data_IF_931385753303
#
_entry.id   IF_931385753303
#
_cell.length_a   1.000
_cell.length_b   1.000
_cell.length_c   1.000
_cell.angle_alpha   90.00
_cell.angle_beta   90.00
_cell.angle_gamma   90.00
#
_symmetry.space_group_name_H-M   'P 1'
#
loop_
_entity.id
_entity.type
_entity.pdbx_description
1 polymer ?
#
# COMPACT_ATOMS: atom_id res chain seq x y z
N UNK A 1 -19.01 4.13 25.38
CA UNK A 1 -18.28 5.13 24.88
C UNK A 1 -18.27 5.30 23.04
N UNK A 2 -18.90 6.29 22.40
CA UNK A 2 -18.25 6.58 20.87
C UNK A 2 -16.62 6.91 21.03
N UNK A 3 -15.91 6.17 20.40
CA UNK A 3 -14.39 6.51 20.30
C UNK A 3 -14.84 7.84 18.82
N UNK A 4 -14.51 8.61 19.07
CA UNK A 4 -14.70 10.00 17.90
C UNK A 4 -12.89 10.48 17.82
N UNK A 5 -12.24 9.88 16.62
CA UNK A 5 -11.28 10.78 16.14
C UNK A 5 -11.57 12.23 15.35
N UNK A 6 -11.04 13.16 15.68
CA UNK A 6 -11.04 14.72 14.53
C UNK A 6 -9.54 15.01 14.74
N UNK A 7 -9.57 15.53 13.56
CA UNK A 7 -8.42 16.42 12.99
C UNK A 7 -8.34 17.16 12.15
N UNK A 8 -7.90 18.64 11.85
CA UNK A 8 -8.31 18.85 11.11
C UNK A 8 -7.12 19.51 10.45
N UNK A 9 -6.85 19.79 9.29
CA UNK A 9 -5.54 19.54 8.65
C UNK A 9 -6.06 20.74 7.40
N UNK A 10 -4.58 21.60 7.26
CA UNK A 10 -5.13 22.57 6.03
C UNK A 10 -4.15 21.92 4.71
N UNK A 11 -4.59 22.12 3.61
CA UNK A 11 -4.64 21.21 2.10
C UNK A 11 -3.71 22.66 1.61
N UNK A 12 -2.94 22.15 0.90
CA UNK A 12 -1.51 22.90 0.18
C UNK A 12 -3.22 23.31 -1.30
N UNK A 13 -2.72 24.59 -1.49
CA UNK A 13 -3.21 25.71 -2.18
C UNK A 13 -1.99 26.01 -3.90
N UNK A 14 -2.69 25.64 -5.24
CA UNK A 14 -1.84 26.05 -6.08
C UNK A 14 -2.79 27.01 -6.66
N UNK A 15 -1.64 28.52 -6.91
CA UNK A 15 -2.43 29.30 -7.95
C UNK A 15 -2.62 28.15 -9.46
N UNK A 16 -3.91 28.50 -10.23
CA UNK A 16 -3.98 28.41 -11.35
C UNK A 16 -3.96 29.42 -11.56
N UNK A 17 -3.67 29.24 -13.48
CA UNK A 17 -3.15 30.19 -14.40
C UNK A 17 -4.17 30.86 -14.32
N UNK A 18 -5.52 30.31 -14.32
CA UNK A 18 -6.68 31.71 -14.16
C UNK A 18 -6.66 32.71 -12.84
N UNK A 19 -5.67 32.36 -12.10
CA UNK A 19 -6.06 33.88 -11.08
C UNK A 19 -7.00 32.95 -9.84
N UNK A 20 -7.83 31.13 -10.20
CA UNK A 20 -8.45 31.10 -9.17
C UNK A 20 -7.42 29.93 -8.00
N UNK A 21 -7.54 30.32 -6.97
CA UNK A 21 -6.85 28.81 -6.13
C UNK A 21 -7.35 27.68 -6.12
N UNK A 22 -6.91 26.82 -6.35
CA UNK A 22 -7.44 25.08 -6.23
C UNK A 22 -6.67 24.42 -5.27
N UNK A 23 -7.61 24.28 -4.54
CA UNK A 23 -7.41 22.68 -3.79
C UNK A 23 -6.66 21.86 -4.47
N UNK A 24 -5.58 21.41 -3.45
CA UNK A 24 -4.99 19.65 -4.08
C UNK A 24 -5.70 18.67 -3.69
N UNK A 25 -6.08 17.61 -4.24
CA UNK A 25 -6.77 16.39 -3.88
C UNK A 25 -6.14 16.32 -2.94
N UNK A 26 -6.96 15.73 -1.72
CA UNK A 26 -6.33 14.89 -0.71
C UNK A 26 -6.42 13.68 -0.51
N UNK A 27 -5.82 12.86 -0.46
CA UNK A 27 -5.90 11.44 0.09
C UNK A 27 -5.56 11.33 1.86
N UNK A 28 -6.87 11.00 2.53
CA UNK A 28 -7.34 10.03 3.71
C UNK A 28 -7.20 8.59 3.81
N UNK A 29 -6.64 8.71 4.50
CA UNK A 29 -6.28 6.63 5.29
C UNK A 29 -6.83 6.80 6.63
N UNK A 30 -7.95 5.89 6.63
CA UNK A 30 -8.24 5.76 8.10
C UNK A 30 -7.93 4.26 8.15
N UNK A 31 -7.80 3.85 9.47
CA UNK A 31 -7.56 2.71 10.32
C UNK A 31 -8.55 2.29 11.22
N UNK A 32 -9.21 0.91 11.07
CA UNK A 32 -9.82 0.92 12.38
C UNK A 32 -9.16 -0.43 12.69
N UNK A 33 -8.48 -0.28 14.44
CA UNK A 33 -8.08 -1.58 15.23
C UNK A 33 -9.13 -2.07 15.89
N UNK A 34 -9.74 -3.01 16.70
CA UNK A 34 -9.89 -4.04 17.11
C UNK A 34 -10.36 -5.25 17.02
N UNK A 35 -11.14 -6.05 18.23
CA UNK A 35 -11.07 -7.09 18.08
C UNK A 35 -12.87 -7.10 18.12
N UNK A 36 -13.39 -7.78 16.98
CA UNK A 36 -15.02 -7.88 16.32
C UNK A 36 -15.38 -9.21 17.07
N UNK A 37 -16.43 -9.10 17.79
CA UNK A 37 -17.17 -10.47 18.60
C UNK A 37 -17.19 -11.69 17.12
N UNK A 38 -17.07 -12.52 17.74
CA UNK A 38 -17.37 -13.92 16.57
C UNK A 38 -18.82 -14.15 15.82
N UNK A 39 -19.73 -13.66 16.86
CA UNK A 39 -21.30 -13.64 16.28
C UNK A 39 -21.56 -12.41 15.23
N UNK A 40 -20.69 -11.70 15.20
CA UNK A 40 -20.76 -10.36 14.03
C UNK A 40 -19.83 -10.45 13.26
N UNK A 41 -18.95 -11.67 12.88
CA UNK A 41 -18.02 -11.87 11.81
C UNK A 41 -18.61 -11.99 10.95
N UNK A 42 -20.40 -12.36 10.36
CA UNK A 42 -20.69 -12.60 9.39
C UNK A 42 -21.77 -11.24 9.27
N UNK A 43 -21.82 -10.38 9.75
CA UNK A 43 -22.20 -9.09 9.44
C UNK A 43 -21.51 -8.31 9.13
N UNK A 44 -22.07 -7.51 7.86
CA UNK A 44 -21.38 -6.09 7.35
C UNK A 44 -21.11 -5.00 8.34
N UNK A 45 -20.10 -4.88 9.26
CA UNK A 45 -19.97 -4.10 10.31
C UNK A 45 -20.05 -2.78 9.65
N UNK A 46 -21.48 -1.57 9.91
CA UNK A 46 -21.43 -0.36 9.27
C UNK A 46 -20.20 0.77 9.84
N UNK A 47 -19.64 1.46 9.05
CA UNK A 47 -18.48 2.29 8.92
C UNK A 47 -19.00 3.98 8.30
N UNK A 48 -18.81 4.44 9.47
CA UNK A 48 -19.78 6.22 9.04
C UNK A 48 -18.07 6.94 9.39
N UNK A 49 -17.92 7.71 7.72
CA UNK A 49 -17.11 8.85 7.58
C UNK A 49 -17.63 9.80 7.57
N UNK A 50 -17.56 10.87 8.07
CA UNK A 50 -17.69 12.06 8.12
C UNK A 50 -16.77 13.62 7.65
N UNK A 51 -17.16 14.19 6.14
CA UNK A 51 -16.11 14.95 6.05
C UNK A 51 -16.85 15.99 6.10
N UNK A 52 -15.84 17.23 6.45
CA UNK A 52 -16.73 18.68 6.45
C UNK A 52 -15.84 19.51 6.18
N UNK A 53 -16.28 20.98 6.00
CA UNK A 53 -15.55 21.81 5.62
C UNK A 53 -15.84 23.14 6.48
N UNK A 54 -14.89 23.75 7.26
CA UNK A 54 -15.68 24.39 7.91
C UNK A 54 -16.72 25.73 7.46
N UNK A 55 -17.78 25.99 7.87
CA UNK A 55 -18.37 27.16 7.56
C UNK A 55 -18.25 28.40 6.70
N UNK A 56 -17.25 29.06 6.86
CA UNK A 56 -16.83 29.95 6.22
C UNK A 56 -16.37 29.49 4.65
N UNK A 57 -16.10 28.41 4.41
CA UNK A 57 -15.45 28.07 2.81
C UNK A 57 -16.33 26.96 2.24
N UNK A 58 -17.97 26.45 2.84
CA UNK A 58 -18.53 25.97 2.45
C UNK A 58 -19.20 26.49 0.74
N UNK A 59 -19.01 27.90 0.62
CA UNK A 59 -19.43 28.55 -0.54
C UNK A 59 -18.08 28.08 -1.62
N UNK A 60 -17.07 27.81 -1.42
CA UNK A 60 -16.04 27.94 -2.45
C UNK A 60 -15.47 26.36 -2.64
N UNK A 61 -16.61 25.28 -2.21
CA UNK A 61 -15.90 23.70 -2.38
C UNK A 61 -17.03 22.83 -1.37
N UNK A 62 -17.34 21.66 -2.07
CA UNK A 62 -17.68 20.85 -1.92
C UNK A 62 -17.72 19.38 -1.57
N UNK A 63 -17.49 18.84 -0.13
CA UNK A 63 -16.33 17.94 0.18
C UNK A 63 -17.19 16.27 -0.71
N UNK A 64 -16.21 16.17 -1.50
CA UNK A 64 -16.32 14.51 -1.97
C UNK A 64 -15.81 13.51 -1.71
N UNK A 65 -16.57 13.01 -1.05
CA UNK A 65 -16.23 11.34 -0.52
C UNK A 65 -16.29 10.16 -1.65
N UNK A 66 -14.96 9.68 -2.51
CA UNK A 66 -15.16 8.37 -3.30
C UNK A 66 -14.84 6.89 -2.36
N UNK A 67 -15.84 5.77 -1.93
CA UNK A 67 -15.22 5.01 -1.40
C UNK A 67 -14.80 3.96 -2.64
N UNK A 68 -13.76 3.56 -2.32
CA UNK A 68 -13.28 2.35 -3.45
C UNK A 68 -12.93 1.14 -2.32
N UNK A 69 -13.86 -0.13 -2.67
CA UNK A 69 -13.79 -1.30 -2.14
C UNK A 69 -12.60 -1.95 -2.51
N UNK A 70 -11.41 -2.23 -1.83
CA UNK A 70 -10.47 -3.29 -2.02
C UNK A 70 -10.92 -4.61 -1.73
N UNK A 71 -11.97 -5.15 -2.81
CA UNK A 71 -12.11 -6.68 -2.41
C UNK A 71 -10.98 -7.61 -2.53
N UNK A 72 -10.40 -8.02 -2.17
CA UNK A 72 -9.48 -9.28 -2.26
C UNK A 72 -9.90 -9.77 -3.39
N UNK A 73 -9.36 -9.78 -4.32
CA UNK A 73 -9.91 -10.65 -5.41
C UNK A 73 -9.08 -11.84 -5.37
N UNK A 74 -9.83 -12.75 -4.37
CA UNK A 74 -9.78 -14.10 -5.21
C UNK A 74 -10.08 -14.62 -6.87
N UNK A 75 -9.34 -14.41 -7.74
CA UNK A 75 -9.53 -14.52 -9.24
C UNK A 75 -8.30 -14.71 -10.13
N UNK A 76 -8.46 -16.07 -10.11
CA UNK A 76 -7.89 -17.25 -11.62
C UNK A 76 -8.32 -16.13 -12.80
N UNK A 77 -7.27 -15.58 -13.49
CA UNK A 77 -7.57 -15.14 -15.04
C UNK A 77 -8.84 -14.71 -15.57
N UNK A 78 -8.82 -13.99 -16.24
CA UNK A 78 -9.25 -13.80 -17.61
C UNK A 78 -9.38 -12.14 -17.86
N UNK A 79 -8.60 -11.81 -19.00
CA UNK A 79 -8.51 -10.38 -19.48
C UNK A 79 -9.80 -9.97 -19.73
N UNK A 80 -10.66 -8.48 -19.67
CA UNK A 80 -10.97 -8.09 -21.03
C UNK A 80 -10.97 -6.20 -20.25
N UNK A 81 -9.86 -5.62 -20.87
CA UNK A 81 -9.86 -3.78 -20.60
C UNK A 81 -11.27 -3.55 -20.93
N UNK A 82 -10.83 -2.02 -19.72
CA UNK A 82 -11.29 -0.08 -20.37
C UNK A 82 -11.60 0.00 -19.41
N UNK A 83 -10.74 1.00 -18.48
CA UNK A 83 -10.57 2.38 -18.69
C UNK A 83 -11.61 3.41 -18.30
N UNK A 84 -11.68 3.98 -17.45
CA UNK A 84 -10.96 4.98 -17.35
C UNK A 84 -10.92 5.92 -16.36
N UNK A 85 -9.53 5.79 -15.31
CA UNK A 85 -9.11 6.55 -14.25
C UNK A 85 -7.73 7.26 -14.75
N UNK A 86 -7.65 8.52 -14.95
CA UNK A 86 -6.62 9.64 -15.59
C UNK A 86 -6.36 9.83 -14.19
N UNK A 87 -5.93 9.34 -13.18
CA UNK A 87 -4.88 9.91 -12.43
C UNK A 87 -3.57 10.50 -12.95
N UNK A 88 -3.52 11.28 -13.46
CA UNK A 88 -1.79 11.60 -13.50
C UNK A 88 -0.45 10.79 -13.21
N UNK A 89 -0.72 9.82 -13.96
CA UNK A 89 0.75 9.32 -14.56
C UNK A 89 2.17 10.14 -14.28
N UNK A 90 2.15 10.47 -13.00
CA UNK A 90 3.26 10.14 -12.31
C UNK A 90 3.51 8.45 -11.95
N UNK A 91 3.95 7.89 -13.20
CA UNK A 91 4.85 6.64 -13.98
C UNK A 91 5.80 5.73 -12.84
N UNK A 92 5.02 5.42 -11.79
CA UNK A 92 5.80 5.25 -10.83
C UNK A 92 6.45 3.31 -11.24
N UNK A 93 7.48 3.89 -12.22
CA UNK A 93 8.16 3.22 -13.01
C UNK A 93 8.77 2.20 -12.26
N UNK A 94 8.48 0.94 -11.65
CA UNK A 94 9.58 0.25 -10.91
C UNK A 94 10.31 -0.58 -11.49
N UNK A 95 11.41 -0.31 -11.66
CA UNK A 95 12.02 -1.23 -12.94
C UNK A 95 11.98 -2.64 -13.01
N UNK A 96 11.64 -3.32 -11.82
CA UNK A 96 11.37 -4.28 -11.89
C UNK A 96 9.87 -5.11 -12.07
N UNK A 97 8.66 -3.71 -12.38
CA UNK A 97 7.62 -4.43 -12.69
C UNK A 97 7.30 -3.37 -14.03
N UNK A 98 6.07 -4.33 -14.89
CA UNK A 98 5.69 -5.79 -14.62
C UNK A 98 7.01 -6.63 -14.84
N UNK A 99 6.60 -7.68 -14.44
CA UNK A 99 7.48 -9.18 -14.23
C UNK A 99 7.87 -8.86 -15.71
N UNK A 100 9.14 -9.63 -16.33
CA UNK A 100 9.36 -9.97 -17.50
C UNK A 100 8.82 -11.31 -17.93
N UNK A 101 8.10 -11.08 -19.00
CA UNK A 101 7.55 -12.81 -19.78
C UNK A 101 8.22 -14.01 -19.48
N UNK A 102 9.73 -13.54 -19.09
CA UNK A 102 10.42 -15.19 -18.92
C UNK A 102 10.29 -15.47 -17.67
N UNK A 103 9.81 -14.63 -16.18
CA UNK A 103 10.13 -14.83 -15.24
C UNK A 103 9.11 -16.26 -14.77
N UNK A 104 10.41 -16.89 -14.42
CA UNK A 104 9.94 -18.53 -13.73
C UNK A 104 10.09 -18.33 -12.35
N UNK A 105 8.24 -18.34 -12.10
CA UNK A 105 8.07 -18.37 -10.76
C UNK A 105 8.82 -20.03 -9.78
N UNK A 106 9.05 -20.51 -10.21
CA UNK A 106 9.31 -21.63 -9.86
C UNK A 106 11.16 -22.25 -9.73
N UNK A 107 11.53 -20.71 -10.35
CA UNK A 107 13.41 -21.00 -10.38
C UNK A 107 13.81 -19.72 -9.66
N UNK A 108 14.83 -19.98 -8.03
CA UNK A 108 15.06 -19.36 -7.37
C UNK A 108 16.23 -18.32 -7.86
N UNK A 109 16.83 -18.32 -8.79
CA UNK A 109 17.62 -17.67 -9.73
C UNK A 109 16.71 -16.24 -10.31
N UNK A 110 15.62 -16.53 -10.84
CA UNK A 110 14.81 -15.31 -11.09
C UNK A 110 14.30 -14.56 -9.92
N UNK A 111 13.68 -15.32 -8.47
CA UNK A 111 13.51 -14.58 -7.37
C UNK A 111 14.46 -14.11 -7.24
N UNK A 112 15.95 -14.64 -7.09
CA UNK A 112 17.11 -13.94 -6.41
C UNK A 112 17.17 -12.06 -7.24
N UNK A 113 17.05 -12.50 -8.83
CA UNK A 113 16.99 -11.15 -9.66
C UNK A 113 16.25 -10.10 -8.94
N UNK A 114 14.78 -10.74 -8.97
CA UNK A 114 14.08 -9.90 -8.82
C UNK A 114 14.24 -9.19 -6.98
N UNK A 115 14.77 -9.50 -6.35
CA UNK A 115 15.04 -9.31 -4.61
C UNK A 115 15.98 -8.44 -5.07
N UNK A 116 16.86 -8.53 -5.88
CA UNK A 116 18.09 -7.48 -5.56
C UNK A 116 17.64 -6.63 -6.06
N UNK A 117 17.05 -6.09 -7.15
CA UNK A 117 16.31 -4.83 -7.87
C UNK A 117 15.28 -4.44 -7.05
N UNK A 118 14.58 -4.99 -6.32
CA UNK A 118 13.14 -4.58 -5.25
C UNK A 118 14.57 -3.46 -4.43
N UNK A 119 15.06 -4.29 -3.56
CA UNK A 119 16.19 -3.78 -2.74
C UNK A 119 16.87 -2.69 -3.21
N UNK A 120 17.67 -2.68 -4.51
CA UNK A 120 18.13 -1.76 -5.36
C UNK A 120 17.34 -0.19 -5.33
N UNK A 121 15.94 -0.38 -5.54
CA UNK A 121 14.74 0.89 -5.55
C UNK A 121 14.86 0.99 -4.35
N UNK A 122 14.30 0.19 -3.57
CA UNK A 122 13.92 0.67 -2.35
C UNK A 122 15.19 1.48 -1.56
N UNK A 123 16.41 1.26 -1.92
CA UNK A 123 17.73 2.10 -0.82
C UNK A 123 18.57 2.88 -1.45
N UNK A 124 17.66 3.10 -3.03
CA UNK A 124 18.65 4.21 -4.41
C UNK A 124 17.06 5.33 -4.18
N UNK A 125 15.79 5.03 -4.12
CA UNK A 125 15.00 5.95 -4.96
C UNK A 125 14.04 6.09 -3.92
N UNK A 126 13.34 5.54 -2.81
CA UNK A 126 12.44 5.44 -1.90
C UNK A 126 12.57 6.44 -0.54
N UNK A 127 11.72 7.22 -0.40
CA UNK A 127 11.70 7.89 1.10
C UNK A 127 11.13 6.73 1.96
N UNK A 128 11.85 6.24 2.97
CA UNK A 128 11.50 5.40 4.41
C UNK A 128 9.85 5.86 4.83
N UNK A 129 9.44 6.87 4.53
CA UNK A 129 8.43 7.59 5.09
C UNK A 129 7.01 7.45 4.31
N UNK A 130 7.27 7.06 3.17
CA UNK A 130 6.30 6.76 1.89
C UNK A 130 6.08 5.56 1.43
N UNK A 131 4.39 5.70 1.38
CA UNK A 131 4.02 4.45 0.93
C UNK A 131 4.49 3.38 0.47
N UNK A 132 5.22 3.89 -0.39
CA UNK A 132 5.75 2.97 -1.84
C UNK A 132 7.40 2.31 -0.72
N UNK A 133 7.39 2.77 0.06
CA UNK A 133 8.59 2.45 0.94
C UNK A 133 7.71 0.94 2.02
N UNK A 134 6.58 1.42 2.22
CA UNK A 134 5.76 0.07 2.87
C UNK A 134 5.50 -0.93 2.15
N UNK A 135 5.18 -0.72 0.90
CA UNK A 135 4.66 -1.85 -0.39
C UNK A 135 5.78 -2.45 -1.24
N UNK A 136 7.12 -1.54 -0.79
CA UNK A 136 8.41 -2.24 -1.63
C UNK A 136 9.15 -3.35 -0.50
N UNK A 137 8.66 -2.95 0.50
CA UNK A 137 9.56 -3.75 1.61
C UNK A 137 8.61 -4.85 1.65
N UNK A 138 7.30 -5.19 1.46
CA UNK A 138 6.29 -6.26 1.60
C UNK A 138 6.71 -6.99 0.37
N UNK A 139 6.89 -6.55 -1.17
CA UNK A 139 7.34 -7.09 -1.99
C UNK A 139 8.91 -7.35 -2.04
N UNK A 140 9.82 -6.88 -1.25
CA UNK A 140 10.90 -7.72 -1.05
C UNK A 140 11.34 -9.14 0.01
N UNK A 141 10.06 -8.69 1.25
CA UNK A 141 9.57 -10.06 1.53
C UNK A 141 9.06 -11.04 0.99
N UNK A 142 8.18 -11.08 0.26
CA UNK A 142 7.74 -12.01 -1.01
C UNK A 142 9.07 -13.04 -1.42
N UNK A 143 9.80 -12.17 -2.21
CA UNK A 143 11.19 -12.10 -3.56
C UNK A 143 12.35 -12.96 -2.67
N UNK A 144 12.35 -12.36 -1.22
CA UNK A 144 13.28 -13.32 0.10
C UNK A 144 12.64 -14.36 0.30
N UNK A 145 11.62 -14.54 0.67
CA UNK A 145 11.10 -15.75 1.22
C UNK A 145 11.47 -16.66 -0.16
N UNK A 146 10.71 -16.74 -1.16
CA UNK A 146 10.76 -16.90 -2.34
C UNK A 146 12.55 -17.70 -2.83
N UNK A 147 13.21 -16.95 -2.75
CA UNK A 147 14.68 -16.73 -2.56
C UNK A 147 14.92 -18.09 -1.78
N UNK A 148 14.72 -18.23 -0.68
CA UNK A 148 15.53 -18.44 0.61
C UNK A 148 14.15 -19.67 1.42
N UNK A 149 14.07 -20.81 0.72
CA UNK A 149 12.38 -21.43 1.26
C UNK A 149 13.12 -21.81 2.80
N UNK A 150 13.93 -22.03 3.26
CA UNK A 150 14.18 -22.60 4.55
C UNK A 150 13.97 -21.45 5.65
N UNK A 151 13.74 -20.40 5.32
CA UNK A 151 13.59 -19.06 6.44
C UNK A 151 12.14 -19.12 6.95
N UNK A 152 12.51 -19.08 8.05
CA UNK A 152 13.80 -18.51 8.86
C UNK A 152 14.50 -19.45 9.70
N UNK A 153 14.52 -20.65 9.60
CA UNK A 153 15.12 -22.20 10.54
C UNK A 153 16.40 -22.19 10.35
N UNK A 154 17.35 -21.17 9.51
CA UNK A 154 18.71 -21.57 9.45
C UNK A 154 19.55 -19.61 9.71
N UNK A 155 20.81 -20.38 9.79
CA UNK A 155 21.45 -18.61 9.62
C UNK A 155 21.44 -18.38 8.14
N UNK A 156 20.98 -16.95 8.07
CA UNK A 156 20.93 -16.25 6.73
C UNK A 156 22.26 -15.22 6.57
N UNK A 157 22.40 -14.86 5.50
CA UNK A 157 23.36 -13.59 5.19
C UNK A 157 22.18 -12.23 4.36
N UNK A 158 22.61 -11.24 5.08
CA UNK A 158 22.92 -10.08 4.26
C UNK A 158 21.99 -9.54 3.29
N UNK A 159 21.05 -9.17 3.87
CA UNK A 159 19.66 -8.64 3.56
C UNK A 159 20.11 -6.91 3.84
N UNK A 160 20.15 -5.59 3.38
CA UNK A 160 20.11 -4.35 4.27
C UNK A 160 19.44 -4.44 5.51
N UNK A 161 20.10 -4.31 6.59
CA UNK A 161 19.18 -4.08 7.67
C UNK A 161 18.34 -3.06 7.78
N UNK A 162 18.63 -2.18 7.03
CA UNK A 162 17.58 -1.04 6.96
C UNK A 162 16.14 -1.39 6.36
N UNK A 163 16.06 -2.49 5.60
CA UNK A 163 15.15 -3.31 5.58
C UNK A 163 14.62 -4.25 6.16
N UNK A 164 13.42 -3.89 7.61
CA UNK A 164 13.52 -3.91 8.65
C UNK A 164 12.45 -5.46 8.85
N UNK A 165 12.57 -6.42 9.39
CA UNK A 165 11.66 -7.37 9.54
C UNK A 165 10.30 -6.95 10.11
N UNK A 166 9.70 -5.71 9.48
CA UNK A 166 8.38 -4.94 9.80
C UNK A 166 7.33 -5.18 8.78
N UNK A 167 6.02 -5.63 9.06
CA UNK A 167 5.11 -6.00 7.60
C UNK A 167 4.22 -7.32 7.84
N UNK A 168 2.99 -6.88 7.77
CA UNK A 168 2.41 -7.96 7.73
C UNK A 168 2.86 -9.38 7.16
N UNK A 169 3.48 -9.87 6.28
CA UNK A 169 3.41 -11.30 5.41
C UNK A 169 4.77 -11.48 6.23
N UNK A 170 5.93 -10.59 6.81
CA UNK A 170 7.31 -11.25 7.20
C UNK A 170 7.12 -11.26 9.14
N UNK A 171 6.01 -10.39 8.97
CA UNK A 171 5.85 -11.35 11.19
C UNK A 171 4.90 -11.94 11.38
N UNK A 172 4.32 -12.58 10.05
CA UNK A 172 3.61 -13.80 10.06
C UNK A 172 4.10 -14.83 9.96
N UNK A 173 5.28 -14.85 8.75
CA UNK A 173 6.26 -15.82 8.12
C UNK A 173 6.73 -16.47 9.63
N UNK A 174 7.37 -15.39 10.01
CA UNK A 174 8.50 -15.50 11.22
C UNK A 174 8.23 -16.01 12.14
N UNK A 175 6.89 -15.81 12.47
CA UNK A 175 6.43 -15.72 13.78
C UNK A 175 5.70 -17.44 13.60
N UNK A 176 5.44 -18.20 12.52
CA UNK A 176 4.96 -19.16 12.32
C UNK A 176 5.87 -20.56 12.14
N UNK A 177 7.27 -19.75 11.97
CA UNK A 177 8.69 -20.68 11.74
C UNK A 177 8.98 -20.99 13.48
N UNK A 178 8.28 -21.34 14.22
CA UNK A 178 9.12 -20.98 16.03
C UNK A 178 8.40 -22.29 16.45
N UNK A 179 8.20 -23.70 15.78
CA UNK A 179 7.85 -25.05 16.74
C UNK A 179 9.43 -26.06 16.42
#
# INVERSE_FOLDING_TARGET
>A
PLHFSSSTFYPDMRLAESKDVILQPLSILVWFSGAVPCHLAHSNIPIEITVSVKDEYKSFTVPVIEIASQQPHHSNNSMAFSQSCSVTDNDMSFSFLPLPPTFDHTDSDHWAELLDNIQSWLMKSVDPITPEWTWGREAFWYAFVATHPDFPSRKWSFWDPSITLEGQFIEEWVGSGSD
#
